data_IF_675758259797
#
_entry.id   IF_675758259797
#
_cell.length_a   1.000
_cell.length_b   1.000
_cell.length_c   1.000
_cell.angle_alpha   90.00
_cell.angle_beta   90.00
_cell.angle_gamma   90.00
#
_symmetry.space_group_name_H-M   'P 1'
#
loop_
_entity.id
_entity.type
_entity.pdbx_description
1 polymer ?
#
# COMPACT_ATOMS: atom_id res chain seq x y z
N UNK A 1 0.10 -31.31 -10.54
CA UNK A 1 -1.57 -30.79 -10.24
C UNK A 1 -1.17 -29.19 -9.53
N UNK A 2 -1.71 -28.55 -10.22
CA UNK A 2 -1.66 -27.09 -9.60
C UNK A 2 -2.60 -26.48 -8.64
N UNK A 3 -1.94 -25.82 -7.80
CA UNK A 3 -2.13 -25.24 -6.59
C UNK A 3 -3.34 -24.26 -7.05
N UNK A 4 -4.42 -24.19 -7.58
CA UNK A 4 -5.26 -23.36 -7.73
C UNK A 4 -5.34 -22.29 -5.92
N UNK A 5 -4.86 -20.91 -6.68
CA UNK A 5 -4.91 -19.92 -5.17
C UNK A 5 -6.19 -20.46 -4.03
N UNK A 6 -6.38 -20.58 -3.13
CA UNK A 6 -7.20 -20.52 -2.35
C UNK A 6 -7.35 -18.89 -2.09
N UNK A 7 -8.48 -18.16 -2.65
CA UNK A 7 -9.24 -17.04 -1.93
C UNK A 7 -9.05 -17.42 -0.95
N UNK A 8 -8.46 -16.28 -0.45
CA UNK A 8 -8.04 -16.34 1.46
C UNK A 8 -9.65 -15.67 2.04
N UNK A 9 -10.17 -16.63 2.37
CA UNK A 9 -11.87 -16.59 3.59
C UNK A 9 -11.44 -15.80 4.29
N UNK A 10 -12.01 -14.19 4.13
CA UNK A 10 -11.66 -13.33 4.93
C UNK A 10 -12.56 -13.24 6.45
N UNK A 11 -12.29 -12.57 7.53
CA UNK A 11 -10.96 -12.12 7.67
C UNK A 11 -9.80 -13.45 7.94
N UNK A 12 -8.55 -13.76 7.67
CA UNK A 12 -7.63 -14.16 7.66
C UNK A 12 -6.45 -13.69 8.32
N UNK A 13 -5.80 -14.51 9.40
CA UNK A 13 -4.46 -14.95 9.60
C UNK A 13 -3.23 -14.39 8.82
N UNK A 14 -2.38 -13.61 9.28
CA UNK A 14 -1.21 -13.85 8.37
C UNK A 14 -0.35 -13.17 9.04
N UNK A 15 0.25 -13.92 9.86
CA UNK A 15 1.12 -13.78 10.79
C UNK A 15 0.66 -12.96 12.30
N UNK A 16 1.12 -11.64 12.51
CA UNK A 16 0.84 -10.86 13.47
C UNK A 16 -0.47 -10.10 13.12
N UNK A 17 -0.43 -9.83 11.49
CA UNK A 17 -1.53 -9.25 11.16
C UNK A 17 -2.91 -10.14 10.81
N UNK A 18 -4.25 -9.46 11.01
CA UNK A 18 -5.43 -10.11 10.50
C UNK A 18 -5.89 -9.41 9.28
N UNK A 19 -5.89 -10.05 8.06
CA UNK A 19 -6.48 -9.53 6.86
C UNK A 19 -7.95 -9.62 7.43
N UNK A 20 -8.72 -7.98 7.12
CA UNK A 20 -9.82 -8.10 6.82
C UNK A 20 -10.75 -7.69 5.80
N UNK A 21 -10.26 -7.32 4.79
CA UNK A 21 -10.91 -7.07 3.52
C UNK A 21 -9.64 -6.99 2.41
N UNK A 22 -10.19 -7.42 0.79
CA UNK A 22 -9.00 -7.07 0.35
C UNK A 22 -10.01 -5.59 -0.73
N UNK A 23 -8.77 -4.96 -0.54
CA UNK A 23 -9.08 -3.80 -1.63
C UNK A 23 -8.93 -3.57 -2.70
N UNK A 24 -7.91 -4.41 -3.37
CA UNK A 24 -6.90 -4.36 -4.83
C UNK A 24 -6.21 -5.91 -4.68
N UNK A 25 -6.33 -6.31 -6.32
CA UNK A 25 -5.19 -6.59 -6.74
C UNK A 25 -4.57 -6.23 -7.98
N UNK A 26 -3.44 -5.68 -8.01
CA UNK A 26 -2.05 -5.52 -8.71
C UNK A 26 -1.60 -6.27 -9.53
N UNK A 27 -0.67 -6.17 -10.92
CA UNK A 27 0.32 -7.34 -11.21
C UNK A 27 1.00 -7.86 -10.69
N UNK A 28 1.49 -7.35 -9.57
CA UNK A 28 2.73 -8.19 -8.80
C UNK A 28 1.94 -8.48 -7.39
N UNK A 29 0.97 -7.60 -6.69
CA UNK A 29 0.71 -7.98 -4.95
C UNK A 29 -0.62 -7.46 -5.10
N UNK A 30 -1.25 -8.30 -4.28
CA UNK A 30 -2.59 -7.97 -3.78
C UNK A 30 -2.60 -6.80 -2.31
N UNK A 31 -3.59 -6.40 -2.08
CA UNK A 31 -3.83 -5.01 -1.19
C UNK A 31 -5.13 -5.49 -0.41
N UNK A 32 -4.46 -5.34 1.32
CA UNK A 32 -5.53 -6.16 2.13
C UNK A 32 -5.92 -4.83 2.99
N UNK A 33 -6.60 -4.70 3.69
CA UNK A 33 -7.17 -3.79 4.49
C UNK A 33 -6.72 -4.73 5.52
N UNK A 34 -5.93 -4.33 6.62
CA UNK A 34 -5.56 -5.27 8.16
C UNK A 34 -5.75 -4.60 9.45
N UNK A 35 -5.29 -5.56 10.42
CA UNK A 35 -5.57 -5.02 11.93
C UNK A 35 -4.27 -5.39 12.44
N UNK A 36 -3.88 -5.32 13.55
CA UNK A 36 -3.07 -5.31 14.40
C UNK A 36 -3.38 -5.50 15.63
N UNK A 37 -3.47 -6.26 16.69
CA UNK A 37 -3.95 -6.32 17.86
C UNK A 37 -2.64 -6.00 19.02
N UNK A 38 -2.60 -5.21 19.58
CA UNK A 38 -1.44 -4.86 20.64
C UNK A 38 -1.74 -5.34 21.92
N UNK A 39 -0.38 -5.30 22.84
CA UNK A 39 -0.34 -6.22 23.98
C UNK A 39 -1.63 -5.83 24.77
N UNK A 40 -2.18 -4.31 24.31
CA UNK A 40 -3.39 -3.92 25.62
C UNK A 40 -4.40 -4.10 24.71
N UNK A 41 -5.13 -4.85 23.81
CA UNK A 41 -6.12 -4.91 23.47
C UNK A 41 -6.17 -3.73 22.10
N UNK A 42 -5.76 -3.03 21.95
CA UNK A 42 -5.43 -1.76 21.17
C UNK A 42 -5.31 -2.35 19.63
N UNK A 43 -6.35 -1.76 18.88
CA UNK A 43 -6.39 -2.48 17.55
C UNK A 43 -5.91 -1.29 16.37
N UNK A 44 -5.20 -1.66 15.63
CA UNK A 44 -4.79 -0.63 14.57
C UNK A 44 -5.27 -0.99 13.43
N UNK A 45 -5.36 -0.04 12.25
CA UNK A 45 -5.89 -0.50 11.31
C UNK A 45 -4.12 -0.10 10.12
N UNK A 46 -4.46 -0.81 9.28
CA UNK A 46 -3.27 -0.84 8.37
C UNK A 46 -3.46 -1.35 7.27
N UNK A 47 -2.82 -1.47 5.59
CA UNK A 47 -2.59 -1.82 4.84
C UNK A 47 -1.53 -2.63 5.10
N UNK A 48 -1.77 -3.90 4.32
CA UNK A 48 -1.03 -5.11 3.60
C UNK A 48 -0.98 -5.37 2.27
N UNK A 49 0.30 -5.29 1.76
CA UNK A 49 0.37 -4.91 0.23
C UNK A 49 1.54 -6.70 0.36
N UNK A 50 0.83 -7.52 -0.53
CA UNK A 50 1.61 -9.15 -0.34
C UNK A 50 1.40 -9.35 -1.81
N UNK A 51 2.80 -9.74 -1.38
CA UNK A 51 3.28 -10.56 -3.19
C UNK A 51 2.47 -11.37 -3.56
N UNK A 52 2.25 -11.43 -5.08
CA UNK A 52 1.42 -12.70 -5.58
C UNK A 52 1.70 -13.94 -5.43
N UNK A 53 0.95 -15.06 -4.97
CA UNK A 53 2.15 -16.27 -5.26
C UNK A 53 2.61 -16.64 -5.67
N UNK A 54 2.15 -16.84 -6.96
CA UNK A 54 2.84 -17.32 -8.35
C UNK A 54 4.35 -16.33 -9.03
N UNK A 55 4.33 -15.28 -7.97
CA UNK A 55 5.74 -14.52 -8.09
C UNK A 55 6.79 -14.22 -7.09
N UNK A 56 6.10 -15.06 -5.98
CA UNK A 56 7.20 -15.24 -4.46
C UNK A 56 7.76 -16.06 -4.96
N UNK A 57 8.48 -16.91 -6.11
CA UNK A 57 9.38 -17.98 -6.32
C UNK A 57 10.03 -17.44 -7.47
N UNK A 58 9.69 -16.43 -7.93
CA UNK A 58 10.65 -15.57 -8.88
C UNK A 58 11.70 -14.50 -8.00
N UNK A 59 12.85 -14.61 -7.88
CA UNK A 59 13.89 -13.75 -7.49
C UNK A 59 13.74 -12.21 -7.68
N UNK A 60 13.86 -12.27 -9.11
CA UNK A 60 13.77 -10.95 -9.68
C UNK A 60 12.46 -9.93 -8.90
N UNK A 61 11.20 -10.59 -9.09
CA UNK A 61 10.07 -9.94 -8.58
C UNK A 61 10.59 -9.92 -7.30
N UNK A 62 10.74 -10.78 -6.66
CA UNK A 62 10.94 -10.46 -4.92
C UNK A 62 11.94 -9.33 -4.55
N UNK A 63 13.06 -9.37 -5.15
CA UNK A 63 14.05 -8.13 -5.41
C UNK A 63 13.37 -6.83 -5.39
N UNK A 64 12.49 -6.61 -6.59
CA UNK A 64 11.75 -5.36 -7.20
C UNK A 64 10.68 -4.84 -5.63
N UNK A 65 10.08 -6.06 -5.43
CA UNK A 65 9.35 -5.93 -4.14
C UNK A 65 10.14 -5.15 -2.61
N UNK A 66 11.12 -6.10 -2.71
CA UNK A 66 12.08 -5.95 -1.23
C UNK A 66 12.97 -4.02 -1.57
N UNK A 67 13.21 -3.96 -2.86
CA UNK A 67 13.29 -2.85 -3.25
C UNK A 67 12.68 -1.60 -2.58
N UNK A 68 11.19 -1.36 -3.65
CA UNK A 68 9.95 -0.93 -3.36
C UNK A 68 9.92 -0.53 -1.91
N UNK A 69 9.88 -1.40 -1.10
CA UNK A 69 9.81 -1.61 0.50
C UNK A 69 10.85 -0.42 0.90
N UNK A 70 12.25 -0.99 0.76
CA UNK A 70 13.49 0.13 1.11
C UNK A 70 12.96 1.67 0.90
N UNK A 71 13.02 1.38 -0.57
CA UNK A 71 12.82 3.09 -1.29
C UNK A 71 11.85 3.62 -0.40
N UNK A 72 10.85 3.32 -0.12
CA UNK A 72 9.19 4.05 -0.26
C UNK A 72 9.71 4.26 1.86
N UNK A 73 10.15 3.20 2.67
CA UNK A 73 10.63 3.55 4.03
C UNK A 73 11.57 4.34 4.15
N UNK A 74 12.15 5.00 3.28
CA UNK A 74 13.10 5.99 3.45
C UNK A 74 12.09 7.61 3.32
N UNK A 75 10.95 7.54 2.95
CA UNK A 75 10.31 8.78 2.84
C UNK A 75 9.37 9.25 3.79
N UNK A 76 9.74 9.53 4.16
CA UNK A 76 9.14 10.48 5.49
C UNK A 76 8.24 12.01 5.24
N UNK A 77 7.31 12.00 4.96
CA UNK A 77 6.62 13.14 4.38
C UNK A 77 5.06 12.90 4.40
N UNK A 78 3.82 14.12 5.24
CA UNK A 78 3.09 13.88 5.64
C UNK A 78 1.87 13.84 4.48
N UNK A 79 2.23 13.45 3.33
CA UNK A 79 1.10 13.36 2.42
C UNK A 79 2.35 12.05 1.04
N UNK A 80 2.43 11.58 2.17
CA UNK A 80 3.37 9.77 1.11
C UNK A 80 3.10 8.74 2.40
N UNK A 81 2.42 7.95 1.72
CA UNK A 81 1.86 6.88 2.73
C UNK A 81 2.87 6.38 3.53
N UNK A 82 2.96 5.64 4.73
CA UNK A 82 4.22 5.48 5.39
C UNK A 82 4.14 4.10 5.74
N UNK A 83 5.31 3.48 4.87
CA UNK A 83 5.90 2.05 5.44
C UNK A 83 5.95 1.94 6.79
N UNK A 84 5.10 1.20 7.76
CA UNK A 84 5.13 0.41 9.04
C UNK A 84 6.01 -0.34 9.57
N UNK A 85 5.83 -1.79 8.39
CA UNK A 85 6.73 -2.85 8.72
C UNK A 85 7.29 -3.13 7.26
N UNK A 86 7.74 -4.36 7.01
CA UNK A 86 8.00 -5.36 5.81
C UNK A 86 8.48 -6.52 6.80
N UNK A 87 8.70 -7.60 5.99
CA UNK A 87 8.66 -8.93 6.32
C UNK A 87 8.43 -9.63 5.62
N UNK A 88 7.91 -11.27 5.86
CA UNK A 88 8.04 -12.85 5.33
C UNK A 88 6.90 -13.11 6.22
N UNK A 89 5.89 -13.80 5.65
CA UNK A 89 4.84 -14.80 6.31
C UNK A 89 4.45 -16.47 5.31
N UNK A 90 4.65 -17.47 6.10
CA UNK A 90 5.20 -18.42 5.04
C UNK A 90 5.17 -18.53 3.62
N UNK A 91 6.41 -17.83 3.32
CA UNK A 91 7.42 -17.94 2.08
C UNK A 91 6.31 -16.53 1.14
N UNK A 92 5.98 -15.95 2.03
CA UNK A 92 5.32 -14.88 0.95
C UNK A 92 5.85 -13.72 1.88
N UNK A 93 6.49 -12.54 0.98
CA UNK A 93 6.63 -11.37 1.62
C UNK A 93 5.63 -10.46 1.16
N UNK A 94 5.63 -9.29 2.04
CA UNK A 94 4.88 -8.28 2.50
C UNK A 94 5.15 -7.12 2.79
N UNK A 95 4.51 -5.63 2.41
CA UNK A 95 4.48 -4.57 3.12
C UNK A 95 3.70 -3.95 4.01
N UNK A 96 3.71 -3.79 5.27
CA UNK A 96 2.92 -2.59 5.60
C UNK A 96 2.89 -1.16 5.68
N UNK A 97 1.51 -0.79 5.47
CA UNK A 97 1.32 0.68 5.21
C UNK A 97 0.76 1.42 5.97
N UNK A 98 0.66 2.42 6.36
CA UNK A 98 -1.08 2.92 7.04
C UNK A 98 -2.11 2.90 6.20
N UNK A 99 -3.17 2.86 6.81
CA UNK A 99 -4.09 2.90 6.12
C UNK A 99 -4.97 4.45 6.40
N UNK A 100 -4.60 4.72 4.66
CA UNK A 100 -5.39 6.08 4.68
C UNK A 100 -6.84 6.07 4.64
N UNK A 101 -7.83 6.62 5.39
CA UNK A 101 -9.23 6.39 5.26
C UNK A 101 -9.98 7.00 4.22
N UNK A 102 -10.35 6.83 3.53
CA UNK A 102 -11.30 7.62 2.41
C UNK A 102 -11.29 6.93 0.73
N UNK A 103 -10.97 7.56 0.08
CA UNK A 103 -11.54 7.16 -1.88
C UNK A 103 -10.10 8.01 -2.39
N UNK A 104 -10.07 6.89 -3.29
CA UNK A 104 -8.85 7.60 -4.62
C UNK A 104 -9.44 8.22 -5.02
N UNK A 105 -8.61 9.21 -5.90
CA UNK A 105 -8.90 9.98 -7.22
C UNK A 105 -9.65 9.83 -8.03
N UNK A 106 -9.39 8.44 -8.70
CA UNK A 106 -10.38 7.68 -9.50
C UNK A 106 -12.05 7.32 -9.24
N UNK A 107 -12.22 7.04 -7.70
CA UNK A 107 -13.12 6.84 -7.53
C UNK A 107 -14.11 8.52 -6.86
N UNK A 108 -13.56 9.39 -6.79
CA UNK A 108 -14.15 10.78 -6.35
C UNK A 108 -14.46 11.14 -8.00
N UNK A 109 -13.66 11.22 -9.06
CA UNK A 109 -13.80 11.42 -10.66
C UNK A 109 -15.22 10.74 -10.79
N UNK A 110 -15.49 9.43 -10.87
CA UNK A 110 -16.14 8.68 -10.78
C UNK A 110 -17.56 8.99 -10.03
N UNK A 111 -17.39 9.31 -8.66
CA UNK A 111 -19.02 9.84 -8.13
C UNK A 111 -19.23 10.79 -8.88
N UNK A 112 -18.36 12.07 -8.97
CA UNK A 112 -18.49 13.17 -9.57
C UNK A 112 -19.11 13.35 -11.04
N UNK A 113 -19.08 12.71 -11.88
CA UNK A 113 -19.30 12.55 -13.52
C UNK A 113 -21.23 11.90 -13.05
N UNK A 114 -21.21 10.34 -11.76
CA UNK A 114 -22.21 9.79 -11.96
C UNK A 114 -23.50 10.66 -11.34
N UNK A 115 -22.89 11.47 -10.31
CA UNK A 115 -24.13 12.88 -9.65
C UNK A 115 -23.73 13.87 -10.22
N UNK A 116 -23.53 13.96 -11.48
CA UNK A 116 -23.14 15.59 -12.11
C UNK A 116 -22.87 16.42 -11.74
N UNK A 117 -21.71 16.36 -10.35
CA UNK A 117 -21.41 17.31 -9.85
C UNK A 117 -20.13 17.82 -10.08
N UNK A 118 -19.52 19.17 -10.63
CA UNK A 118 -18.34 19.37 -10.96
C UNK A 118 -17.44 19.42 -9.72
N UNK A 119 -16.22 18.62 -9.68
CA UNK A 119 -15.13 19.48 -9.12
C UNK A 119 -14.39 20.71 -8.75
N UNK A 120 -14.91 21.68 -7.73
CA UNK A 120 -14.34 23.11 -7.98
C UNK A 120 -13.10 22.93 -8.57
N UNK A 121 -12.63 23.43 -9.34
CA UNK A 121 -11.15 24.18 -9.85
C UNK A 121 -10.04 24.63 -8.69
N UNK A 122 -10.58 25.29 -7.93
CA UNK A 122 -9.65 25.44 -6.37
C UNK A 122 -9.44 24.08 -5.66
N UNK A 123 -10.14 23.35 -5.41
CA UNK A 123 -10.04 21.96 -5.19
C UNK A 123 -9.14 21.15 -6.18
N UNK A 124 -9.52 21.01 -7.20
CA UNK A 124 -8.08 20.01 -7.98
C UNK A 124 -7.24 21.02 -7.98
N UNK A 125 -6.39 22.39 -8.18
CA UNK A 125 -5.52 22.81 -8.28
C UNK A 125 -4.96 22.68 -6.55
N UNK A 126 -5.67 22.74 -5.40
CA UNK A 126 -5.13 22.66 -3.81
C UNK A 126 -4.64 20.79 -4.28
N UNK A 127 -5.59 19.78 -4.84
CA UNK A 127 -4.75 18.26 -4.87
C UNK A 127 -3.15 18.41 -5.59
N UNK A 128 -3.71 18.96 -6.71
CA UNK A 128 -2.77 18.89 -7.16
C UNK A 128 -1.00 19.52 -6.73
N UNK A 129 -1.69 20.29 -6.00
CA UNK A 129 -0.28 21.09 -5.27
C UNK A 129 0.55 20.12 -4.55
N UNK A 130 -0.23 19.37 -3.86
CA UNK A 130 -0.17 18.79 -2.74
C UNK A 130 0.28 17.50 -3.15
N UNK A 131 0.08 16.71 -4.26
CA UNK A 131 0.41 15.65 -4.96
C UNK A 131 2.04 16.55 -5.44
N UNK A 132 2.23 17.66 -6.41
CA UNK A 132 3.45 17.98 -6.86
C UNK A 132 4.44 18.24 -5.55
N UNK A 133 3.99 18.47 -4.69
CA UNK A 133 4.95 18.85 -2.99
C UNK A 133 5.37 17.88 -2.75
N UNK A 134 4.95 16.04 -2.80
CA UNK A 134 4.84 14.95 -2.90
C UNK A 134 6.02 14.27 -3.05
N UNK A 135 5.65 14.47 -4.71
CA UNK A 135 6.67 14.22 -5.49
C UNK A 135 7.88 14.92 -5.80
N UNK A 136 7.87 16.14 -5.53
CA UNK A 136 8.98 17.25 -5.39
C UNK A 136 10.07 15.93 -4.40
N UNK A 137 9.01 16.36 -3.23
CA UNK A 137 10.38 15.64 -1.88
C UNK A 137 10.58 14.46 -2.50
N UNK A 138 10.11 13.34 -3.04
CA UNK A 138 10.28 12.19 -3.44
C UNK A 138 11.38 12.03 -4.20
N UNK A 139 11.52 13.19 -5.50
CA UNK A 139 12.48 12.91 -6.12
C UNK A 139 13.59 13.19 -5.44
N UNK A 140 13.71 14.48 -4.29
CA UNK A 140 15.00 15.23 -3.96
C UNK A 140 15.36 14.23 -2.84
N UNK A 141 14.55 13.23 -2.33
CA UNK A 141 14.83 12.52 -1.20
C UNK A 141 16.59 11.39 -1.56
N UNK A 142 17.54 12.34 -0.50
CA UNK A 142 19.17 11.82 -1.20
C UNK A 142 18.72 10.14 -0.42
N UNK A 143 19.15 8.95 -1.63
CA UNK A 143 19.28 7.96 -1.54
C UNK A 143 20.12 7.49 0.17
N UNK A 144 19.72 7.00 1.36
CA UNK A 144 21.02 6.65 1.80
C UNK A 144 22.09 6.34 1.93
N UNK A 145 22.49 5.88 1.03
CA UNK A 145 23.96 5.69 0.39
C UNK A 145 24.88 6.73 -0.27
N UNK A 146 24.30 8.25 -0.19
CA UNK A 146 25.21 9.29 -0.35
C UNK A 146 26.11 9.18 -1.54
N UNK A 147 25.24 8.95 -2.47
CA UNK A 147 25.61 9.64 -3.75
C UNK A 147 24.62 9.94 -4.83
N UNK A 148 25.75 11.61 -4.83
CA UNK A 148 25.12 12.78 -5.62
C UNK A 148 25.72 12.26 -6.84
#
# INVERSE_FOLDING_TARGET
MGNEGKEDTLPSKFGRYTLVEKLATGGMAEVFKAKILSAHGFEKQLVIKRILPHLAADRNFVSMFIDEAKLTAQLIHPKIVQVTDFGEVAGQYFIALEYVEGFDALALLRTSAQRQVRIPLPITIFVMMEVLDALDYAHNAIDGGGKT
#
